data_IF_763416761613
#
_entry.id   IF_763416761613
#
_cell.length_a   1.000
_cell.length_b   1.000
_cell.length_c   1.000
_cell.angle_alpha   90.00
_cell.angle_beta   90.00
_cell.angle_gamma   90.00
#
_symmetry.space_group_name_H-M   'P 1'
#
loop_
_entity.id
_entity.type
_entity.pdbx_description
1 polymer ?
#
# COMPACT_ATOMS: atom_id res chain seq x y z
N UNK A 1 7.27 -2.91 -27.22
CA UNK A 1 8.57 -3.44 -26.84
C UNK A 1 7.72 -4.18 -25.48
N UNK A 2 8.12 -5.94 -25.33
CA UNK A 2 7.41 -6.65 -24.44
C UNK A 2 7.65 -6.03 -23.20
N UNK A 3 6.76 -6.52 -22.27
CA UNK A 3 7.22 -5.86 -20.62
C UNK A 3 8.53 -7.30 -20.07
N UNK A 4 8.86 -6.55 -19.37
CA UNK A 4 10.45 -7.24 -18.46
C UNK A 4 9.78 -8.10 -17.58
N UNK A 5 10.84 -8.65 -17.32
CA UNK A 5 10.19 -10.18 -16.49
C UNK A 5 10.61 -9.16 -15.24
N UNK A 6 9.42 -9.62 -14.39
CA UNK A 6 9.25 -9.10 -12.99
C UNK A 6 9.34 -10.29 -12.17
N UNK A 7 10.48 -10.43 -11.24
CA UNK A 7 10.60 -11.16 -10.35
C UNK A 7 11.07 -11.49 -8.55
N UNK A 8 10.61 -12.28 -7.73
CA UNK A 8 10.18 -12.06 -6.65
C UNK A 8 10.74 -13.52 -5.91
N UNK A 9 11.31 -13.45 -4.72
CA UNK A 9 11.38 -14.46 -4.18
C UNK A 9 10.08 -15.43 -4.09
N UNK A 10 10.08 -16.72 -3.72
CA UNK A 10 8.96 -17.17 -3.26
C UNK A 10 7.94 -17.34 -2.32
N UNK A 11 8.80 -16.55 -1.30
CA UNK A 11 8.25 -16.25 0.39
C UNK A 11 7.48 -15.11 -0.34
N UNK A 12 7.37 -14.16 -1.01
CA UNK A 12 6.98 -13.06 -1.30
C UNK A 12 6.09 -13.39 -2.84
N UNK A 13 5.63 -14.08 -3.14
CA UNK A 13 4.79 -14.52 -3.78
C UNK A 13 3.47 -13.69 -4.35
N UNK A 14 2.73 -13.44 -3.10
CA UNK A 14 1.87 -11.93 -3.44
C UNK A 14 2.31 -11.52 -4.17
N UNK A 15 3.28 -10.49 -3.89
CA UNK A 15 3.79 -9.48 -4.86
C UNK A 15 3.62 -9.12 -5.62
N UNK A 16 3.98 -10.94 -6.48
CA UNK A 16 3.93 -11.69 -8.13
C UNK A 16 2.01 -10.93 -8.08
N UNK A 17 1.33 -11.64 -7.50
CA UNK A 17 -0.06 -11.72 -7.36
C UNK A 17 -0.25 -10.30 -7.67
N UNK A 18 0.31 -9.44 -6.82
CA UNK A 18 -0.58 -8.27 -6.74
C UNK A 18 -0.76 -7.23 -8.01
N UNK A 19 0.67 -7.40 -8.41
CA UNK A 19 1.43 -6.70 -9.81
C UNK A 19 0.25 -7.35 -11.22
N UNK A 20 0.43 -8.69 -10.99
CA UNK A 20 -0.43 -9.49 -11.87
C UNK A 20 -2.06 -9.01 -12.51
N UNK A 21 -2.36 -8.87 -10.78
CA UNK A 21 -4.05 -8.85 -10.83
C UNK A 21 -4.26 -7.66 -11.09
N UNK A 22 -2.72 -6.61 -11.28
CA UNK A 22 -3.37 -4.87 -11.99
C UNK A 22 -2.54 -4.92 -13.82
N UNK A 23 -2.17 -6.34 -13.58
CA UNK A 23 -2.02 -5.90 -15.48
C UNK A 23 -3.15 -6.94 -16.07
N UNK A 24 -3.97 -8.13 -15.37
CA UNK A 24 -4.14 -9.15 -16.47
C UNK A 24 -5.28 -8.17 -17.15
N UNK A 25 -5.65 -7.66 -16.64
CA UNK A 25 -6.86 -6.68 -17.85
C UNK A 25 -6.03 -5.95 -18.99
N UNK A 26 -5.30 -5.34 -18.53
CA UNK A 26 -4.56 -4.53 -19.57
C UNK A 26 -3.41 -5.43 -20.73
N UNK A 27 -3.34 -6.29 -19.93
CA UNK A 27 -2.81 -7.82 -20.78
C UNK A 27 -3.67 -8.61 -21.68
N UNK A 28 -4.23 -8.60 -21.84
CA UNK A 28 -5.54 -9.23 -22.58
C UNK A 28 -5.28 -10.37 -22.53
N UNK A 29 -5.01 -10.87 -21.51
CA UNK A 29 -4.64 -12.48 -20.78
C UNK A 29 -3.53 -12.66 -20.91
N UNK A 30 -2.30 -12.26 -22.14
CA UNK A 30 -1.31 -12.74 -22.83
C UNK A 30 0.17 -12.41 -21.34
N UNK A 31 -0.65 -12.83 -20.34
CA UNK A 31 0.75 -13.41 -18.64
C UNK A 31 0.53 -14.48 -18.48
N UNK A 32 2.53 -15.03 -18.58
CA UNK A 32 2.86 -16.23 -17.66
C UNK A 32 3.29 -15.74 -16.37
N UNK A 33 3.08 -16.97 -15.52
CA UNK A 33 3.57 -17.04 -13.75
C UNK A 33 4.57 -18.11 -14.39
N UNK A 34 5.38 -17.76 -13.77
CA UNK A 34 6.24 -19.25 -13.62
C UNK A 34 7.32 -19.73 -11.78
N UNK A 35 7.29 -20.48 -11.76
CA UNK A 35 8.14 -20.89 -10.47
C UNK A 35 9.58 -21.57 -10.42
N UNK A 36 10.33 -21.24 -9.99
CA UNK A 36 11.60 -22.03 -10.72
C UNK A 36 13.19 -20.99 -9.34
N UNK A 37 13.95 -22.11 -9.09
CA UNK A 37 15.27 -21.72 -8.56
C UNK A 37 14.66 -20.33 -7.23
N UNK A 38 13.56 -21.16 -6.69
CA UNK A 38 12.97 -20.01 -5.16
C UNK A 38 12.49 -18.80 -5.66
N UNK A 39 11.96 -18.62 -6.72
CA UNK A 39 11.19 -17.57 -7.30
C UNK A 39 10.03 -17.61 -7.69
N UNK A 40 9.67 -16.67 -7.91
CA UNK A 40 7.99 -16.27 -8.54
C UNK A 40 8.80 -15.52 -9.98
N UNK A 41 8.33 -15.61 -11.15
CA UNK A 41 8.31 -14.59 -12.07
C UNK A 41 6.80 -14.37 -13.22
N UNK A 42 7.16 -13.04 -13.22
CA UNK A 42 5.96 -12.84 -14.17
C UNK A 42 6.53 -11.85 -15.58
N UNK A 43 6.10 -12.65 -17.04
CA UNK A 43 6.05 -12.41 -18.17
C UNK A 43 5.45 -11.81 -18.80
N UNK A 44 5.27 -11.18 -19.64
CA UNK A 44 3.98 -10.46 -20.58
C UNK A 44 4.56 -10.28 -21.92
N UNK A 45 3.72 -10.73 -23.01
CA UNK A 45 4.12 -10.21 -24.27
C UNK A 45 3.15 -9.17 -24.87
N UNK A 46 2.75 -8.62 -23.75
CA UNK A 46 1.80 -6.98 -23.99
C UNK A 46 2.40 -5.80 -24.12
N UNK A 47 2.56 -5.03 -25.37
CA UNK A 47 3.10 -3.58 -25.63
C UNK A 47 2.38 -2.89 -24.20
N UNK A 48 3.45 -1.66 -23.97
CA UNK A 48 2.90 -0.54 -23.43
C UNK A 48 2.57 -0.74 -21.76
N UNK A 49 2.82 -2.02 -21.19
CA UNK A 49 2.36 -2.43 -20.16
C UNK A 49 3.58 -1.54 -18.72
N UNK A 50 4.84 -1.33 -19.30
CA UNK A 50 5.61 -1.01 -18.72
C UNK A 50 5.49 0.23 -17.83
N UNK A 51 4.60 1.22 -17.47
CA UNK A 51 4.67 2.36 -17.20
C UNK A 51 3.91 1.77 -15.73
N UNK A 52 2.91 1.17 -15.92
CA UNK A 52 1.91 0.55 -15.09
C UNK A 52 2.77 -0.76 -13.97
N UNK A 53 3.45 -1.61 -14.73
CA UNK A 53 4.47 -2.22 -14.16
C UNK A 53 4.84 -1.64 -12.90
N UNK A 54 6.14 -0.60 -13.63
CA UNK A 54 7.08 0.30 -12.70
C UNK A 54 5.94 0.60 -11.71
N UNK A 55 4.56 1.15 -12.09
CA UNK A 55 3.99 1.60 -10.93
C UNK A 55 3.50 1.00 -10.11
N UNK A 56 3.46 -0.40 -10.42
CA UNK A 56 2.85 -1.71 -8.92
C UNK A 56 3.73 -2.27 -8.05
N UNK A 57 5.29 -2.28 -8.70
CA UNK A 57 6.67 -2.33 -8.11
C UNK A 57 6.99 -1.42 -7.28
N UNK A 58 6.51 -0.03 -7.74
CA UNK A 58 7.00 1.14 -6.71
C UNK A 58 6.16 1.03 -5.77
N UNK A 59 4.72 0.32 -5.39
CA UNK A 59 3.82 0.33 -4.57
C UNK A 59 4.48 -1.14 -4.03
N UNK A 60 4.53 -1.87 -4.52
CA UNK A 60 5.18 -3.31 -3.70
C UNK A 60 6.40 -2.98 -3.18
N UNK A 61 7.41 -1.95 -2.93
CA UNK A 61 8.32 -1.29 -2.66
C UNK A 61 7.99 -0.90 -1.14
N UNK A 62 7.36 0.33 -1.83
CA UNK A 62 7.05 1.75 -0.85
C UNK A 62 5.73 1.14 0.10
N UNK A 63 5.10 -0.15 0.19
CA UNK A 63 3.97 -0.21 0.99
C UNK A 63 4.59 -1.81 1.59
N UNK A 64 4.53 -2.46 0.74
CA UNK A 64 4.93 -4.03 1.44
C UNK A 64 6.49 -4.24 1.98
N UNK A 65 7.29 -3.75 1.57
CA UNK A 65 8.76 -4.00 2.13
C UNK A 65 8.82 -2.84 2.77
N UNK A 66 8.15 -1.73 2.69
CA UNK A 66 8.52 -0.32 3.79
C UNK A 66 7.90 -0.77 4.99
N UNK A 67 6.38 -1.80 4.77
CA UNK A 67 6.09 -2.42 6.01
C UNK A 67 6.59 -3.40 6.88
N UNK A 68 7.16 -4.11 6.33
CA UNK A 68 8.43 -4.97 7.02
C UNK A 68 9.51 -4.59 7.62
N UNK A 69 10.11 -3.29 7.23
CA UNK A 69 11.17 -2.23 7.72
C UNK A 69 9.99 -1.48 9.21
N UNK A 70 8.80 -1.29 9.26
CA UNK A 70 8.44 -0.95 10.66
C UNK A 70 7.92 -2.16 11.36
N UNK A 71 7.92 -3.38 11.10
CA UNK A 71 7.65 -4.64 12.02
C UNK A 71 8.08 -3.87 13.35
N UNK A 72 8.96 -3.39 13.59
CA UNK A 72 9.68 -2.85 14.87
C UNK A 72 8.64 -1.52 15.70
N UNK A 73 7.87 -1.33 14.57
CA UNK A 73 6.81 0.23 15.24
C UNK A 73 5.73 -0.68 15.76
N UNK A 74 6.00 -0.90 17.45
CA UNK A 74 4.76 -1.31 18.08
C UNK A 74 4.98 -0.46 19.76
N UNK A 75 4.34 1.00 19.62
CA UNK A 75 4.20 1.77 20.61
C UNK A 75 3.52 1.14 21.76
N UNK A 76 4.01 1.36 22.94
CA UNK A 76 3.22 1.55 24.03
C UNK A 76 2.03 2.41 24.45
N UNK A 77 1.03 2.13 24.23
CA UNK A 77 -0.30 2.75 24.48
C UNK A 77 -1.08 2.43 23.43
N UNK A 78 -0.75 1.70 22.42
CA UNK A 78 -1.72 1.26 21.03
C UNK A 78 -2.04 0.25 21.56
N UNK A 79 -3.54 -0.35 21.02
CA UNK A 79 -3.74 -2.15 20.96
C UNK A 79 -2.94 -2.60 19.46
N UNK A 80 -3.30 -3.74 19.40
CA UNK A 80 -2.69 -4.05 17.34
C UNK A 80 -2.92 -3.71 16.61
N UNK A 81 -4.84 -3.10 16.22
CA UNK A 81 -5.52 -3.04 15.09
C UNK A 81 -5.07 -1.66 15.21
N UNK A 82 -4.97 -0.51 16.41
CA UNK A 82 -4.25 0.90 15.92
C UNK A 82 -2.62 0.97 15.78
N UNK A 83 -1.86 0.19 16.35
CA UNK A 83 -0.69 -0.07 15.91
C UNK A 83 -0.86 -0.28 14.48
N UNK A 84 -1.33 -1.19 13.93
CA UNK A 84 -1.69 -1.08 12.20
C UNK A 84 -2.00 -0.21 11.61
N UNK A 85 -2.84 0.89 12.09
CA UNK A 85 -3.55 1.80 11.58
C UNK A 85 -2.12 3.16 11.68
N UNK A 86 -1.45 2.59 12.48
CA UNK A 86 -0.32 3.60 12.13
C UNK A 86 1.01 3.65 11.62
N UNK A 87 1.59 2.22 11.42
CA UNK A 87 2.15 1.94 10.25
C UNK A 87 1.64 2.50 8.85
N UNK A 88 0.03 2.20 8.90
CA UNK A 88 -0.06 2.25 7.46
C UNK A 88 -0.65 3.66 7.07
N UNK A 89 -0.24 4.54 8.29
CA UNK A 89 -0.32 5.90 8.45
C UNK A 89 0.70 6.40 7.98
N UNK A 90 1.85 5.66 8.82
CA UNK A 90 3.77 6.01 8.66
C UNK A 90 3.81 5.96 6.97
N UNK A 91 3.90 4.75 6.13
CA UNK A 91 3.29 4.58 5.20
C UNK A 91 2.48 5.39 4.12
N UNK A 92 1.70 5.86 3.90
CA UNK A 92 0.94 6.64 3.69
C UNK A 92 1.30 8.32 3.51
N UNK A 93 1.73 8.84 4.57
CA UNK A 93 2.48 9.70 4.80
C UNK A 93 3.42 9.99 4.02
N UNK A 94 4.83 9.20 3.87
CA UNK A 94 5.75 9.50 2.74
C UNK A 94 5.29 9.00 1.00
N UNK A 95 4.58 7.97 1.00
CA UNK A 95 4.26 7.21 0.01
C UNK A 95 4.37 7.90 -1.16
N UNK A 96 3.98 9.16 -1.51
CA UNK A 96 3.83 9.70 -2.44
C UNK A 96 5.69 10.40 -2.89
N UNK A 97 6.00 10.66 -2.02
CA UNK A 97 7.74 10.69 -2.29
C UNK A 97 8.40 9.87 -2.80
N UNK A 98 8.04 8.64 -1.58
CA UNK A 98 8.63 7.51 -2.12
C UNK A 98 8.59 7.02 -3.19
N UNK A 99 7.39 7.11 -3.49
CA UNK A 99 6.91 6.45 -5.27
C UNK A 99 7.81 7.04 -5.94
N UNK A 100 7.75 8.53 -6.12
CA UNK A 100 8.51 9.13 -7.14
C UNK A 100 10.08 8.92 -6.76
N UNK A 101 10.62 8.65 -6.08
CA UNK A 101 11.81 8.29 -5.65
C UNK A 101 12.23 6.84 -6.77
N UNK A 102 11.22 5.63 -6.18
CA UNK A 102 11.56 4.48 -6.59
C UNK A 102 11.36 4.82 -7.92
N UNK A 103 10.29 5.20 -8.84
CA UNK A 103 9.81 5.46 -9.96
C UNK A 103 11.04 5.53 -10.74
N UNK A 104 12.02 6.68 -10.00
CA UNK A 104 13.13 6.91 -10.74
C UNK A 104 14.14 6.54 -10.96
N UNK A 105 14.54 5.20 -10.35
CA UNK A 105 15.39 4.58 -10.19
C UNK A 105 14.81 3.05 -10.85
N UNK A 106 13.77 3.05 -11.30
CA UNK A 106 13.30 1.65 -11.87
C UNK A 106 13.29 1.95 -13.63
N UNK A 107 13.68 2.99 -13.76
CA UNK A 107 13.37 3.73 -15.54
C UNK A 107 14.79 2.73 -15.82
N UNK A 108 14.23 2.65 -17.38
CA UNK A 108 15.41 1.42 -18.16
C UNK A 108 15.69 0.47 -17.83
N UNK A 109 15.42 -0.24 -16.65
CA UNK A 109 15.64 -1.68 -16.19
C UNK A 109 15.19 -2.22 -17.08
N UNK A 110 15.98 -3.57 -18.18
CA UNK A 110 15.49 -4.65 -18.82
C UNK A 110 14.95 -5.71 -17.80
N UNK A 111 15.52 -6.22 -16.81
CA UNK A 111 13.99 -7.07 -15.46
C UNK A 111 14.04 -6.16 -14.23
N UNK A 112 12.90 -6.57 -13.68
CA UNK A 112 12.99 -6.31 -12.04
C UNK A 112 12.41 -7.06 -11.10
N UNK A 113 13.84 -7.45 -10.37
CA UNK A 113 14.12 -8.75 -9.20
C UNK A 113 13.83 -7.70 -8.18
N UNK A 114 12.44 -7.54 -7.92
CA UNK A 114 11.78 -6.48 -6.57
C UNK A 114 12.93 -6.42 -5.44
N UNK A 115 13.08 -8.00 -4.89
CA UNK A 115 13.94 -7.80 -3.43
C UNK A 115 15.66 -6.94 -4.01
N UNK A 116 16.05 -7.43 -5.41
CA UNK A 116 17.06 -7.39 -5.56
C UNK A 116 16.93 -5.68 -5.94
N UNK A 117 16.28 -4.99 -6.53
CA UNK A 117 16.06 -3.33 -6.46
C UNK A 117 15.65 -2.71 -4.78
N UNK A 118 15.14 -3.50 -4.30
CA UNK A 118 14.81 -3.30 -2.68
C UNK A 118 16.58 -3.52 -2.08
N UNK A 119 17.34 -4.38 -2.03
CA UNK A 119 18.50 -4.67 -1.06
C UNK A 119 19.47 -3.60 -2.16
N UNK A 120 19.77 -3.43 -3.42
CA UNK A 120 21.50 -3.17 -4.05
C UNK A 120 20.45 -1.49 -4.29
N UNK A 121 19.50 -1.19 -4.95
CA UNK A 121 19.58 0.28 -5.46
C UNK A 121 18.44 1.11 -4.31
N UNK A 122 17.86 1.00 -3.46
CA UNK A 122 17.04 1.54 -2.61
C UNK A 122 17.31 1.44 -1.06
N UNK A 123 19.30 1.63 -0.72
CA UNK A 123 20.10 1.73 0.07
C UNK A 123 19.38 3.00 1.03
N UNK A 124 19.71 4.33 0.33
CA UNK A 124 19.04 5.30 1.33
C UNK A 124 18.16 5.61 1.57
N UNK A 125 16.88 5.21 0.47
CA UNK A 125 15.71 5.03 1.11
C UNK A 125 15.23 4.07 2.39
N UNK A 126 16.09 2.99 2.54
CA UNK A 126 16.09 1.71 3.86
C UNK A 126 15.96 2.72 5.30
N UNK A 127 17.21 3.53 4.90
CA UNK A 127 17.98 4.01 5.99
C UNK A 127 16.82 5.25 6.30
N UNK A 128 16.70 5.30 5.49
CA UNK A 128 15.45 6.92 5.51
C UNK A 128 13.90 6.12 6.62
N UNK A 129 13.75 5.09 5.77
CA UNK A 129 12.45 4.39 6.65
C UNK A 129 12.82 3.75 7.97
N UNK A 130 14.00 3.43 8.46
CA UNK A 130 14.80 2.71 9.62
C UNK A 130 14.54 4.42 10.38
N UNK A 131 15.23 5.62 9.69
CA UNK A 131 15.08 6.49 10.69
C UNK A 131 13.85 6.79 11.07
N UNK A 132 13.02 7.05 10.20
CA UNK A 132 11.22 7.74 10.53
C UNK A 132 10.98 6.39 11.59
N UNK A 133 11.38 4.93 11.29
CA UNK A 133 10.71 3.72 12.32
C UNK A 133 11.23 4.70 14.10
N UNK A 134 12.42 4.53 13.52
CA UNK A 134 13.33 5.11 15.41
C UNK A 134 12.73 6.66 15.78
N UNK A 135 12.06 7.53 15.06
CA UNK A 135 11.43 8.56 15.72
C UNK A 135 10.34 8.36 16.12
N UNK A 136 9.31 7.02 16.00
CA UNK A 136 8.00 6.84 16.58
C UNK A 136 8.04 6.62 18.13
N UNK A 137 7.77 7.54 18.98
CA UNK A 137 8.06 7.31 20.46
C UNK A 137 7.78 6.12 20.82
N UNK A 138 8.62 5.49 22.36
CA UNK A 138 8.30 4.26 22.51
C UNK A 138 6.70 4.58 23.39
N UNK A 139 6.13 5.34 23.85
CA UNK A 139 4.72 5.58 24.03
C UNK A 139 4.11 6.54 23.33
N UNK A 140 2.91 5.72 22.70
CA UNK A 140 2.46 6.38 21.73
C UNK A 140 0.86 6.15 22.06
N UNK A 141 0.05 7.40 21.94
CA UNK A 141 -1.46 7.03 22.76
C UNK A 141 -2.58 7.14 21.35
N UNK A 142 -3.44 6.70 21.65
CA UNK A 142 -4.61 6.78 20.65
C UNK A 142 -5.24 7.55 20.55
N UNK A 143 -4.63 8.89 21.34
CA UNK A 143 -5.23 10.42 21.06
C UNK A 143 -3.93 10.87 19.93
N UNK A 144 -2.64 10.81 20.07
CA UNK A 144 -1.76 10.75 19.26
C UNK A 144 -1.66 10.69 17.67
N UNK A 145 -2.54 9.36 18.21
CA UNK A 145 -2.79 8.70 16.54
C UNK A 145 -4.04 9.78 15.98
N UNK A 146 -4.74 9.97 16.74
CA UNK A 146 -5.75 10.99 15.97
C UNK A 146 -5.61 11.95 15.40
N UNK A 147 -4.70 13.21 16.45
CA UNK A 147 -3.77 14.05 15.90
C UNK A 147 -2.84 13.60 14.64
N UNK A 148 -2.13 12.48 14.92
CA UNK A 148 -1.46 12.15 13.45
C UNK A 148 -2.16 12.23 11.99
N UNK A 149 -3.39 11.28 12.48
CA UNK A 149 -4.03 11.33 11.11
C UNK A 149 -4.59 12.67 10.39
N UNK A 150 -5.02 13.47 11.78
CA UNK A 150 -5.79 14.74 11.14
C UNK A 150 -4.99 15.55 10.46
N UNK A 151 -3.35 15.62 10.77
CA UNK A 151 -2.51 16.63 10.47
C UNK A 151 -2.35 15.72 8.96
N UNK A 152 -2.15 14.64 8.76
CA UNK A 152 -1.95 13.58 7.66
C UNK A 152 -2.95 13.84 6.48
N UNK A 153 -3.88 14.05 7.14
CA UNK A 153 -5.57 14.21 6.32
C UNK A 153 -5.71 16.09 5.84
N UNK A 154 -5.26 16.60 6.66
CA UNK A 154 -4.98 17.82 6.18
C UNK A 154 -4.20 18.39 5.14
N UNK A 155 -3.44 17.66 5.01
CA UNK A 155 -2.58 18.11 3.34
C UNK A 155 -3.20 17.75 2.13
N UNK A 156 -3.86 16.10 2.55
CA UNK A 156 -4.12 15.47 1.30
C UNK A 156 -5.61 15.81 0.90
N UNK A 157 -5.49 15.73 -1.01
CA UNK A 157 -7.20 16.10 -1.57
C UNK A 157 -7.24 14.78 -2.33
N UNK A 158 -8.26 14.57 -2.24
CA UNK A 158 -9.01 13.22 -2.66
C UNK A 158 -10.49 13.12 -2.20
N UNK A 159 -10.64 11.56 -3.06
CA UNK A 159 -12.10 11.06 -2.46
C UNK A 159 -11.90 9.42 -2.66
N UNK A 160 -12.26 8.44 -1.58
CA UNK A 160 -12.69 7.12 -2.12
C UNK A 160 -14.02 6.90 -1.45
N UNK A 161 -14.20 5.54 -2.59
CA UNK A 161 -15.86 5.42 -1.92
C UNK A 161 -15.59 3.89 -1.23
N UNK A 162 -16.24 4.06 0.43
CA UNK A 162 -16.87 2.70 0.84
C UNK A 162 -17.79 1.69 0.30
N UNK A 163 -17.60 0.77 0.00
CA UNK A 163 -18.62 -0.24 -0.33
C UNK A 163 -18.64 -1.45 0.20
N UNK A 164 -19.55 -1.74 1.11
CA UNK A 164 -18.95 -3.19 1.96
C UNK A 164 -18.05 -3.09 2.28
N UNK A 165 -17.20 -4.51 1.99
CA UNK A 165 -15.59 -4.13 2.41
C UNK A 165 -14.64 -3.97 1.50
N UNK A 166 -15.12 -3.10 0.47
CA UNK A 166 -14.66 -2.31 -0.81
C UNK A 166 -14.27 -0.97 -0.41
N UNK A 167 -12.83 -0.84 -0.94
CA UNK A 167 -12.23 0.65 -1.01
C UNK A 167 -12.19 0.73 -2.28
N UNK A 168 -12.58 2.21 -3.02
CA UNK A 168 -13.00 2.28 -4.43
C UNK A 168 -12.45 3.63 -4.41
N UNK A 169 -11.18 4.24 -5.59
CA UNK A 169 -11.13 5.21 -6.09
C UNK A 169 -12.20 6.33 -6.37
N UNK A 170 -11.64 7.60 -6.94
CA UNK A 170 -12.83 8.04 -7.87
C UNK A 170 -13.24 7.90 -9.29
N UNK A 171 -12.33 6.96 -9.98
CA UNK A 171 -12.77 6.42 -11.11
C UNK A 171 -13.32 4.79 -10.73
N UNK A 172 -14.31 4.92 -9.41
CA UNK A 172 -14.38 3.26 -9.10
C UNK A 172 -13.91 2.11 -9.51
N UNK A 173 -12.39 2.29 -9.40
CA UNK A 173 -11.32 1.46 -9.30
C UNK A 173 -11.20 0.78 -7.97
N UNK A 174 -11.31 -0.53 -7.96
CA UNK A 174 -11.36 -1.12 -6.70
C UNK A 174 -9.52 -1.08 -6.02
N UNK A 175 -9.54 -0.42 -4.73
CA UNK A 175 -8.06 -0.59 -4.58
C UNK A 175 -7.72 -1.56 -3.82
N UNK A 176 -6.45 -2.18 -3.52
CA UNK A 176 -5.62 -3.15 -3.00
C UNK A 176 -4.32 -3.42 -2.39
N UNK A 177 -4.21 -2.21 -2.01
CA UNK A 177 -2.77 -2.03 -1.23
C UNK A 177 -2.60 -2.83 0.02
N UNK A 178 -3.92 -3.29 0.59
CA UNK A 178 -3.94 -3.81 1.81
C UNK A 178 -3.33 -4.99 1.58
N UNK A 179 -3.40 -5.64 0.54
CA UNK A 179 -3.00 -7.18 0.60
C UNK A 179 -1.21 -7.02 0.43
N UNK A 180 -0.91 -6.05 0.17
CA UNK A 180 0.91 -5.96 0.60
C UNK A 180 1.65 -6.21 1.93
N UNK A 181 0.78 -6.02 2.58
CA UNK A 181 0.95 -5.48 4.14
C UNK A 181 0.16 -7.11 4.84
N UNK A 182 -0.20 -7.80 4.25
CA UNK A 182 -0.76 -9.71 4.92
C UNK A 182 -2.13 -9.04 4.65
N UNK A 183 -2.55 -9.60 5.45
CA UNK A 183 -4.14 -10.13 5.42
C UNK A 183 -5.09 -11.49 6.62
N UNK A 184 -6.03 -11.64 6.44
CA UNK A 184 -6.45 -12.52 7.40
C UNK A 184 -8.21 -11.87 8.53
N UNK A 185 -7.98 -10.31 8.64
CA UNK A 185 -8.92 -9.75 8.65
C UNK A 185 -9.57 -8.61 8.22
N UNK A 186 -10.67 -9.07 7.38
CA UNK A 186 -11.48 -8.47 6.36
C UNK A 186 -11.74 -7.13 6.60
N UNK A 187 -12.85 -6.77 8.08
CA UNK A 187 -12.31 -5.03 8.60
C UNK A 187 -11.22 -4.39 8.29
N UNK A 188 -10.14 -4.98 9.41
CA UNK A 188 -9.10 -4.36 9.53
C UNK A 188 -7.92 -4.34 7.93
N UNK A 189 -8.40 -4.52 7.30
CA UNK A 189 -7.84 -5.17 5.41
C UNK A 189 -8.35 -3.80 5.20
N UNK A 190 -10.01 -3.60 5.21
CA UNK A 190 -10.36 -2.75 4.80
C UNK A 190 -9.88 -0.96 5.54
N UNK A 191 -9.98 -0.90 6.61
CA UNK A 191 -9.82 0.33 7.37
C UNK A 191 -7.99 0.28 7.02
N UNK A 192 -7.00 -0.41 6.50
CA UNK A 192 -5.67 -0.31 6.28
C UNK A 192 -5.98 0.06 4.96
N UNK A 193 -6.96 -0.15 3.96
CA UNK A 193 -6.69 0.45 2.40
C UNK A 193 -7.20 1.64 2.42
N UNK A 194 -8.13 2.26 3.46
CA UNK A 194 -8.84 3.70 3.62
C UNK A 194 -7.70 4.10 3.88
N UNK A 195 -6.93 3.94 4.47
CA UNK A 195 -5.80 4.97 5.07
C UNK A 195 -4.51 4.97 3.69
N UNK A 196 -4.07 3.72 3.37
CA UNK A 196 -3.01 3.60 2.50
C UNK A 196 -3.31 4.46 1.25
N UNK A 197 -4.96 4.26 0.94
CA UNK A 197 -5.52 4.95 0.34
C UNK A 197 -4.89 7.07 0.42
N UNK A 198 -4.76 7.45 1.42
CA UNK A 198 -4.50 8.83 1.64
C UNK A 198 -5.47 9.88 1.36
N UNK A 199 -6.97 9.73 1.10
CA UNK A 199 -7.84 10.23 0.64
C UNK A 199 -7.81 11.08 2.00
N UNK A 200 -8.43 12.30 1.68
CA UNK A 200 -8.54 13.52 2.19
C UNK A 200 -10.46 13.50 2.63
N UNK A 201 -11.15 12.63 1.81
CA UNK A 201 -12.78 12.18 2.39
C UNK A 201 -13.07 11.05 1.95
N UNK A 202 -14.04 10.39 2.88
CA UNK A 202 -14.40 9.09 2.43
C UNK A 202 -16.51 9.41 2.36
N UNK A 203 -16.31 8.58 1.44
CA UNK A 203 -18.07 8.55 0.79
C UNK A 203 -18.85 6.27 0.93
N UNK A 204 -19.39 6.77 2.05
CA UNK A 204 -19.76 5.47 2.30
C UNK A 204 -20.97 5.17 1.38
N UNK A 205 -20.94 4.48 0.96
CA UNK A 205 -22.28 3.98 -0.66
C UNK A 205 -22.90 2.56 0.23
N UNK A 206 -23.73 2.55 0.89
CA UNK A 206 -24.44 1.60 1.84
C UNK A 206 -24.07 1.51 3.15
N UNK A 207 -24.74 -0.07 3.80
CA UNK A 207 -24.72 -0.08 5.07
C UNK A 207 -22.89 -0.63 5.54
N UNK A 208 -22.33 0.02 6.54
CA UNK A 208 -20.88 0.05 6.74
C UNK A 208 -20.70 -0.83 8.20
N UNK A 209 -19.92 -1.54 8.35
CA UNK A 209 -20.12 -2.09 10.09
C UNK A 209 -19.70 -1.43 11.52
N UNK A 210 -20.37 -1.78 12.44
CA UNK A 210 -20.21 -0.39 13.54
C UNK A 210 -18.23 -0.23 13.86
N UNK A 211 -17.68 -0.97 13.90
CA UNK A 211 -15.79 -1.04 13.43
C UNK A 211 -15.29 0.11 12.53
N UNK A 212 -16.01 0.00 10.85
CA UNK A 212 -15.76 1.07 10.37
C UNK A 212 -16.35 2.32 10.65
N UNK A 213 -17.69 2.49 11.11
CA UNK A 213 -18.19 3.89 11.80
C UNK A 213 -17.31 4.30 13.17
N UNK A 214 -16.94 3.43 14.01
CA UNK A 214 -15.94 3.74 14.93
C UNK A 214 -14.88 4.52 14.51
N UNK A 215 -13.89 4.32 13.48
CA UNK A 215 -12.88 3.73 12.73
C UNK A 215 -12.84 5.47 12.20
N UNK A 216 -13.63 5.77 11.05
CA UNK A 216 -14.56 6.73 10.00
C UNK A 216 -14.62 8.00 11.26
N UNK A 217 -15.60 7.81 12.11
CA UNK A 217 -15.46 9.19 13.15
C UNK A 217 -14.68 9.25 13.81
N UNK A 218 -14.10 8.86 14.22
CA UNK A 218 -12.54 8.40 15.25
C UNK A 218 -11.68 9.72 14.44
N UNK A 219 -11.14 9.10 12.81
CA UNK A 219 -10.07 9.24 12.70
C UNK A 219 -10.53 10.13 11.16
N UNK A 220 -11.54 10.30 10.89
CA UNK A 220 -11.80 10.83 9.12
C UNK A 220 -13.13 11.91 9.89
N UNK A 221 -13.31 12.49 11.30
CA UNK A 221 -14.10 13.42 11.09
C UNK A 221 -14.61 14.52 10.73
N UNK A 222 -15.77 14.97 10.19
CA UNK A 222 -15.85 15.93 9.52
C UNK A 222 -15.49 16.03 8.16
N UNK A 223 -14.79 14.43 7.75
CA UNK A 223 -14.36 14.44 5.93
C UNK A 223 -15.02 13.29 5.67
N UNK A 224 -15.91 12.51 6.46
CA UNK A 224 -17.11 11.42 5.99
C UNK A 224 -18.46 11.85 5.24
N UNK A 225 -18.71 11.08 4.52
CA UNK A 225 -20.23 11.01 4.24
C UNK A 225 -20.90 9.70 5.05
N UNK A 226 -21.57 9.94 5.38
CA UNK A 226 -22.27 8.25 5.40
C UNK A 226 -23.86 9.07 4.99
N UNK A 227 -24.23 7.65 3.36
CA UNK A 227 -25.45 7.53 2.93
C UNK A 227 -25.70 6.52 3.31
N UNK A 228 -27.10 6.60 4.02
CA UNK A 228 -27.99 5.40 3.96
C UNK A 228 -28.81 5.58 2.58
#
# INVERSE_FOLDING_TARGET
>A
MELPVISEREDNCRFIAYIAGALARPAGGNMRISFGGGRVSLSSCGEGLRPLAEEKIAEVLCIGYKYAELASVAPAGLGAGDTEILRAAIIAADFAEDKRYVLSRLRGAREYPIDGFFTFRLKDLREKWKGVAACVPPVFTRGQLSEFMEFLLGTVRGKIFLKGNGVYDSRCRRLRRSALIGGGDAELDTLREIVLSCAGKVECLGAITAGEEDFLRRYYAGRVGFRG
#
